data_IF_039828062033
#
_entry.id   IF_039828062033
#
_cell.length_a   1.000
_cell.length_b   1.000
_cell.length_c   1.000
_cell.angle_alpha   90.00
_cell.angle_beta   90.00
_cell.angle_gamma   90.00
#
_symmetry.space_group_name_H-M   'P 1'
#
loop_
_entity.id
_entity.type
_entity.pdbx_description
1 polymer ?
#
# COMPACT_ATOMS: atom_id res chain seq x y z
N UNK A 1 25.70 6.84 2.02
CA UNK A 1 24.49 6.32 2.93
C UNK A 1 24.77 4.78 3.38
N UNK A 2 24.63 4.74 4.70
CA UNK A 2 25.28 3.51 5.81
C UNK A 2 23.81 3.13 5.76
N UNK A 3 23.67 1.37 5.90
CA UNK A 3 22.29 0.90 6.25
C UNK A 3 22.34 -0.17 4.88
N UNK A 4 21.39 -1.37 5.39
CA UNK A 4 20.57 -2.15 4.33
C UNK A 4 19.57 -2.91 4.64
N UNK A 5 18.43 -3.00 3.33
CA UNK A 5 17.24 -3.82 3.17
C UNK A 5 17.61 -4.72 2.67
N UNK A 6 16.89 -5.67 2.99
CA UNK A 6 16.37 -7.03 2.36
C UNK A 6 15.17 -6.48 1.28
N UNK A 7 15.18 -6.83 -0.03
CA UNK A 7 14.97 -6.43 -1.10
C UNK A 7 14.03 -7.42 -1.64
N UNK A 8 12.40 -7.88 -1.88
CA UNK A 8 11.99 -8.48 -2.72
C UNK A 8 12.55 -8.50 -4.43
N UNK A 9 11.95 -7.22 -4.80
CA UNK A 9 11.98 -6.82 -5.98
C UNK A 9 12.17 -5.35 -5.79
N UNK A 10 12.51 -4.66 -6.74
CA UNK A 10 12.68 -3.24 -7.52
C UNK A 10 12.43 -3.32 -9.03
N UNK A 11 10.70 -2.28 -9.53
CA UNK A 11 10.68 -2.53 -10.56
C UNK A 11 9.72 -0.71 -10.90
N UNK A 12 9.45 -0.86 -12.09
CA UNK A 12 8.74 0.07 -12.79
C UNK A 12 7.66 0.33 -13.27
N UNK A 13 6.54 0.26 -13.22
CA UNK A 13 4.91 0.17 -13.23
C UNK A 13 3.99 1.34 -13.29
N UNK A 14 2.25 0.82 -12.84
CA UNK A 14 1.67 1.58 -12.42
C UNK A 14 1.18 1.78 -11.32
N UNK A 15 1.10 2.92 -10.32
CA UNK A 15 0.15 2.92 -9.61
C UNK A 15 -1.20 2.25 -9.25
N UNK A 16 -1.27 1.04 -9.34
CA UNK A 16 -2.42 0.70 -9.44
C UNK A 16 -3.80 0.76 -8.11
N UNK A 17 -3.40 1.13 -6.76
CA UNK A 17 -4.31 2.26 -5.84
C UNK A 17 -4.20 3.24 -5.60
N UNK A 18 -4.85 3.72 -4.15
CA UNK A 18 -4.39 4.88 -3.99
C UNK A 18 -4.55 5.89 -4.76
N UNK A 19 -5.21 7.40 -4.47
CA UNK A 19 -5.07 8.88 -5.18
C UNK A 19 -4.17 8.64 -5.79
N UNK A 20 -2.66 8.19 -6.11
CA UNK A 20 -2.08 7.93 -7.46
C UNK A 20 -2.24 7.31 -8.41
N UNK A 21 -3.35 6.25 -8.32
CA UNK A 21 -3.64 5.13 -9.25
C UNK A 21 -3.56 5.81 -10.92
N UNK A 22 -2.81 4.92 -11.36
CA UNK A 22 -2.49 5.37 -13.30
C UNK A 22 -1.24 5.80 -13.13
N UNK A 23 -0.68 6.75 -12.57
CA UNK A 23 0.54 7.34 -12.52
C UNK A 23 1.78 6.36 -12.79
N UNK A 24 2.52 6.21 -12.63
CA UNK A 24 3.94 6.00 -13.46
C UNK A 24 4.55 5.74 -12.11
N UNK A 25 4.70 4.20 -10.89
CA UNK A 25 5.69 4.87 -9.87
C UNK A 25 6.81 3.70 -10.08
N UNK A 26 8.06 3.86 -9.28
CA UNK A 26 9.20 2.88 -8.87
C UNK A 26 8.23 1.95 -7.61
N UNK A 27 8.50 0.95 -7.61
CA UNK A 27 8.40 -0.08 -6.42
C UNK A 27 9.48 -0.59 -5.86
N UNK A 28 9.34 -0.39 -4.75
CA UNK A 28 10.36 -0.69 -4.01
C UNK A 28 9.52 -2.10 -2.82
N UNK A 29 9.71 -3.23 -2.87
CA UNK A 29 9.28 -4.19 -2.40
C UNK A 29 9.83 -4.58 -1.45
N UNK A 30 9.72 -4.57 -0.12
CA UNK A 30 10.84 -4.73 0.82
C UNK A 30 10.38 -6.72 1.54
N UNK A 31 11.05 -7.71 1.61
CA UNK A 31 10.60 -8.38 2.52
C UNK A 31 10.29 -8.48 3.78
N UNK A 32 9.55 -9.53 4.66
CA UNK A 32 9.02 -9.96 5.37
C UNK A 32 7.72 -9.24 5.73
N UNK A 33 6.83 -9.69 6.57
CA UNK A 33 6.06 -9.14 7.06
C UNK A 33 5.33 -9.88 8.61
N UNK A 34 4.73 -9.35 9.72
CA UNK A 34 4.70 -9.90 10.84
C UNK A 34 3.16 -10.19 10.77
N UNK A 35 2.03 -9.87 9.78
CA UNK A 35 0.70 -9.89 9.69
C UNK A 35 0.95 -11.03 8.77
N UNK A 36 -0.38 -12.22 8.60
CA UNK A 36 -1.02 -13.33 7.95
C UNK A 36 -2.12 -12.58 7.29
N UNK A 37 -2.43 -11.91 6.74
CA UNK A 37 -3.79 -11.31 6.31
C UNK A 37 -4.28 -12.52 5.84
N UNK A 38 -5.67 -12.86 5.59
CA UNK A 38 -6.38 -13.60 4.77
C UNK A 38 -6.36 -13.71 3.11
N UNK A 39 -6.33 -12.26 3.18
CA UNK A 39 -6.27 -12.23 0.93
C UNK A 39 -4.94 -11.65 0.90
N UNK A 40 -3.88 -11.93 1.36
CA UNK A 40 -2.11 -10.96 0.89
C UNK A 40 -1.64 -11.98 -0.03
N UNK A 41 -2.01 -11.39 -1.16
CA UNK A 41 -1.02 -11.68 -2.55
C UNK A 41 -0.18 -11.57 -2.47
N UNK A 42 0.81 -10.78 -1.96
CA UNK A 42 2.08 -10.68 -2.24
C UNK A 42 2.58 -11.70 -0.78
N UNK A 43 2.33 -12.90 -0.47
CA UNK A 43 3.00 -13.80 0.50
C UNK A 43 4.68 -14.48 0.46
N UNK A 44 4.93 -14.20 -1.20
CA UNK A 44 5.89 -14.89 -1.74
C UNK A 44 7.50 -13.50 -0.86
N UNK A 45 6.63 -12.45 -0.49
CA UNK A 45 7.33 -11.33 0.33
C UNK A 45 7.75 -11.58 2.01
N UNK A 46 6.78 -12.59 2.36
CA UNK A 46 7.70 -13.00 3.44
C UNK A 46 9.22 -13.32 3.37
N UNK A 47 9.10 -14.21 2.22
CA UNK A 47 10.88 -15.05 3.11
C UNK A 47 11.87 -15.15 1.61
N UNK A 48 11.40 -14.46 0.44
CA UNK A 48 12.19 -13.83 -0.92
C UNK A 48 12.47 -12.95 -0.78
N UNK A 49 13.91 -12.33 -1.23
CA UNK A 49 14.92 -11.13 -0.96
C UNK A 49 16.08 -11.22 -1.03
N UNK A 50 16.61 -9.98 -1.01
CA UNK A 50 18.37 -9.74 -1.47
C UNK A 50 18.50 -8.64 -0.65
N UNK A 51 19.81 -9.03 0.28
CA UNK A 51 20.14 -8.06 1.07
C UNK A 51 20.77 -6.59 0.05
N UNK A 52 20.54 -5.57 0.07
CA UNK A 52 20.85 -4.03 -0.60
C UNK A 52 21.75 -3.33 0.04
N UNK A 53 22.73 -2.81 -0.15
CA UNK A 53 22.52 -1.18 0.73
C UNK A 53 21.62 0.16 0.02
N UNK A 54 21.72 0.56 1.06
CA UNK A 54 20.32 2.36 0.46
C UNK A 54 20.84 2.84 -0.64
N UNK A 55 22.30 2.65 -1.07
CA UNK A 55 23.25 3.16 -2.14
C UNK A 55 22.48 2.86 -3.23
N UNK A 56 23.04 1.14 -3.08
CA UNK A 56 22.43 0.33 -4.69
C UNK A 56 20.87 0.50 -4.47
N UNK A 57 19.94 0.44 -3.69
CA UNK A 57 18.31 0.78 -4.02
C UNK A 57 18.08 2.28 -4.59
N UNK A 58 19.12 3.35 -4.33
CA UNK A 58 18.79 4.56 -4.57
C UNK A 58 19.75 4.84 -6.14
N UNK A 59 20.56 4.27 -6.47
CA UNK A 59 20.85 3.79 -7.49
C UNK A 59 19.98 3.43 -8.92
N UNK A 60 19.11 2.49 -8.13
CA UNK A 60 18.46 1.45 -9.19
C UNK A 60 17.03 2.22 -9.28
N UNK A 61 16.75 2.90 -8.31
CA UNK A 61 15.50 4.15 -8.73
C UNK A 61 16.16 4.63 -9.75
N UNK A 62 16.75 5.00 -9.74
CA UNK A 62 17.42 6.23 -10.54
C UNK A 62 17.25 6.00 -11.75
N UNK A 63 18.12 4.84 -11.79
CA UNK A 63 18.06 4.30 -12.99
C UNK A 63 16.64 3.95 -13.79
N UNK A 64 15.77 3.63 -13.12
CA UNK A 64 14.67 3.09 -13.67
C UNK A 64 13.45 4.39 -14.15
N UNK A 65 14.00 5.72 -12.74
CA UNK A 65 13.40 6.95 -13.53
C UNK A 65 13.89 7.38 -14.48
N UNK A 66 15.17 6.91 -14.87
CA UNK A 66 15.72 8.30 -16.14
C UNK A 66 14.80 8.77 -17.20
N UNK A 67 14.10 7.77 -17.86
CA UNK A 67 13.14 8.09 -18.77
C UNK A 67 12.19 9.61 -18.72
N UNK A 68 11.86 9.75 -17.63
CA UNK A 68 10.74 10.44 -16.92
C UNK A 68 11.77 11.75 -16.62
N UNK A 69 13.38 11.73 -16.72
CA UNK A 69 14.03 12.85 -15.99
C UNK A 69 15.03 13.45 -17.78
N UNK A 70 13.76 13.10 -18.59
CA UNK A 70 14.56 13.86 -19.98
C UNK A 70 14.41 15.09 -19.64
N UNK A 71 15.22 16.24 -20.00
CA UNK A 71 15.20 17.80 -19.98
C UNK A 71 14.65 18.45 -21.04
N UNK A 72 14.42 17.01 -22.56
CA UNK A 72 13.65 17.78 -23.45
C UNK A 72 12.51 17.53 -23.95
N UNK A 73 12.01 16.60 -22.81
CA UNK A 73 10.46 16.13 -23.14
C UNK A 73 9.71 17.51 -22.88
N UNK A 74 8.94 17.47 -24.01
CA UNK A 74 7.60 18.57 -23.91
C UNK A 74 7.04 18.45 -22.75
N UNK A 75 6.60 17.27 -22.26
CA UNK A 75 5.94 16.86 -21.50
C UNK A 75 6.20 16.47 -20.01
N UNK A 76 6.19 17.37 -19.35
CA UNK A 76 7.30 17.18 -18.00
C UNK A 76 5.81 17.63 -16.82
N UNK A 77 5.98 16.47 -15.76
CA UNK A 77 5.11 16.28 -14.88
C UNK A 77 6.79 15.85 -13.84
N UNK A 78 6.67 16.88 -12.58
CA UNK A 78 8.30 16.76 -12.25
C UNK A 78 7.78 16.03 -10.48
N UNK A 79 6.36 15.61 -10.89
CA UNK A 79 5.62 14.55 -9.64
C UNK A 79 6.27 13.29 -9.93
N UNK A 80 6.96 12.62 -11.13
CA UNK A 80 6.98 11.38 -11.93
C UNK A 80 8.27 11.44 -12.21
N UNK A 81 8.73 9.68 -12.00
CA UNK A 81 7.79 8.82 -11.46
C UNK A 81 7.92 8.76 -10.33
N UNK A 82 6.69 8.50 -8.95
CA UNK A 82 6.57 8.24 -8.53
C UNK A 82 7.76 6.94 -7.25
N UNK A 83 7.72 6.94 -6.40
CA UNK A 83 8.70 6.14 -5.72
C UNK A 83 7.88 5.29 -4.52
N UNK A 84 6.76 4.25 -4.16
CA UNK A 84 6.82 3.25 -3.94
C UNK A 84 7.54 2.57 -2.81
N UNK A 85 7.43 2.57 -1.26
CA UNK A 85 7.48 1.25 -0.11
C UNK A 85 6.76 0.79 -0.17
N UNK A 86 6.80 -0.70 -0.15
CA UNK A 86 5.87 -1.25 -0.39
C UNK A 86 6.51 -3.04 0.39
N UNK A 87 5.88 -4.02 0.60
CA UNK A 87 6.38 -5.18 0.21
C UNK A 87 5.35 -6.02 1.47
N UNK A 88 6.37 -6.80 2.14
CA UNK A 88 5.38 -7.25 3.55
C UNK A 88 5.11 -5.87 4.23
N UNK A 89 5.93 -5.77 5.26
CA UNK A 89 5.52 -4.66 5.84
C UNK A 89 7.22 -3.68 5.98
N UNK A 90 7.12 -2.41 5.29
CA UNK A 90 8.27 -1.74 5.38
C UNK A 90 9.15 -1.39 6.52
N UNK A 91 7.98 -1.23 7.60
CA UNK A 91 8.31 -0.81 9.01
C UNK A 91 9.28 -1.88 9.68
N UNK A 92 8.74 -2.87 9.52
CA UNK A 92 9.65 -3.80 10.36
C UNK A 92 11.13 -3.49 9.86
N UNK A 93 11.59 -3.06 8.91
CA UNK A 93 13.24 -2.84 8.52
C UNK A 93 13.24 -1.07 8.90
N UNK A 94 14.17 -1.15 10.00
CA UNK A 94 14.58 0.27 10.71
C UNK A 94 15.09 1.16 9.44
N UNK A 95 16.20 0.61 8.70
CA UNK A 95 16.54 1.35 7.23
C UNK A 95 16.21 1.95 6.15
N UNK A 96 14.19 1.78 6.48
CA UNK A 96 13.39 2.09 5.35
C UNK A 96 13.53 3.60 5.44
N UNK A 97 12.69 4.41 6.81
CA UNK A 97 13.37 5.04 7.31
C UNK A 97 14.43 6.46 6.40
N UNK A 98 15.35 5.68 6.62
CA UNK A 98 16.76 6.77 5.94
C UNK A 98 16.80 6.59 4.64
N UNK A 99 15.70 5.58 3.98
CA UNK A 99 15.69 5.28 2.43
C UNK A 99 14.95 6.49 1.86
N UNK A 100 14.05 6.28 2.58
CA UNK A 100 12.46 7.31 2.12
C UNK A 100 12.75 8.56 2.42
N UNK A 101 13.59 9.60 3.37
CA UNK A 101 14.23 10.30 3.56
C UNK A 101 15.24 10.44 2.27
N UNK A 102 16.32 9.81 2.10
CA UNK A 102 17.10 9.69 1.21
C UNK A 102 16.56 10.06 -0.35
N UNK A 103 15.39 9.44 -0.68
CA UNK A 103 14.35 9.35 -1.89
C UNK A 103 13.97 11.04 -1.90
N UNK A 104 13.45 10.85 -0.94
CA UNK A 104 13.05 12.72 -1.00
C UNK A 104 14.11 13.88 -1.12
N UNK A 105 15.19 13.73 -0.32
CA UNK A 105 16.51 14.60 -0.86
C UNK A 105 16.80 14.32 -1.97
N UNK A 106 16.76 13.20 -3.09
CA UNK A 106 16.83 12.95 -4.60
C UNK A 106 15.84 13.98 -4.97
N UNK A 107 14.97 14.59 -4.68
CA UNK A 107 13.57 14.97 -5.49
C UNK A 107 12.50 14.40 -5.77
N UNK A 108 12.17 12.92 -5.66
CA UNK A 108 11.31 12.10 -5.74
C UNK A 108 9.94 12.35 -4.78
N UNK A 109 9.15 12.02 -5.53
CA UNK A 109 7.64 12.57 -4.72
C UNK A 109 7.59 10.45 -4.06
N UNK A 110 8.01 10.50 -2.74
CA UNK A 110 7.58 9.01 -2.05
C UNK A 110 6.36 8.68 -1.27
N UNK A 111 6.10 7.88 -1.80
CA UNK A 111 4.30 6.87 -1.07
C UNK A 111 4.98 5.79 0.00
N UNK A 112 4.99 5.43 0.77
CA UNK A 112 4.89 4.19 1.38
C UNK A 112 3.19 3.65 1.83
N UNK A 113 3.09 1.92 1.55
CA UNK A 113 2.07 1.43 1.77
C UNK A 113 3.01 0.75 2.95
N UNK A 114 1.95 0.63 4.07
CA UNK A 114 2.12 0.17 5.27
C UNK A 114 0.67 -0.25 6.36
N UNK A 115 0.74 -1.76 6.87
CA UNK A 115 -0.11 -2.48 7.27
C UNK A 115 -1.06 -1.35 8.80
N UNK A 116 -0.37 0.06 9.18
CA UNK A 116 -0.92 0.52 10.38
C UNK A 116 -0.69 -0.41 11.51
N UNK A 117 -0.19 -1.87 11.66
CA UNK A 117 0.34 -1.76 12.93
C UNK A 117 1.69 -1.32 13.58
N UNK A 118 2.90 -0.79 12.37
CA UNK A 118 3.64 -0.13 13.28
C UNK A 118 3.48 1.39 13.47
N UNK A 119 4.50 1.99 14.40
CA UNK A 119 4.65 3.11 14.37
C UNK A 119 4.96 4.21 13.54
N UNK A 120 3.84 5.01 12.52
CA UNK A 120 4.14 6.10 11.54
C UNK A 120 4.87 7.32 11.94
N UNK A 121 5.34 7.55 13.58
CA UNK A 121 5.41 8.98 13.97
C UNK A 121 6.72 9.27 13.42
N UNK A 122 7.63 8.69 13.22
CA UNK A 122 9.10 8.41 12.40
C UNK A 122 9.16 8.95 11.10
N UNK A 123 8.17 8.66 10.44
CA UNK A 123 8.48 8.76 9.03
C UNK A 123 8.68 9.83 8.69
N UNK A 124 9.35 10.77 7.50
CA UNK A 124 9.90 11.65 7.00
C UNK A 124 8.29 12.70 6.60
N UNK A 125 8.17 13.34 7.31
CA UNK A 125 6.51 14.00 6.92
C UNK A 125 6.61 14.53 5.37
N UNK A 126 7.27 14.30 4.32
CA UNK A 126 7.30 14.54 3.17
C UNK A 126 7.00 13.52 2.16
N UNK A 127 7.10 12.76 2.97
CA UNK A 127 6.52 10.62 2.22
C UNK A 127 4.53 11.02 2.50
N UNK A 128 4.44 10.78 1.17
CA UNK A 128 2.86 10.51 1.63
C UNK A 128 2.66 8.79 1.60
N UNK A 129 1.97 9.03 3.08
CA UNK A 129 1.38 7.25 3.62
C UNK A 129 0.42 7.16 3.44
N UNK A 130 0.02 5.89 2.61
CA UNK A 130 -1.09 4.94 2.65
C UNK A 130 -1.07 4.14 3.55
N UNK A 131 -2.00 4.16 4.69
CA UNK A 131 -1.97 3.62 5.63
C UNK A 131 -3.26 2.12 5.69
N UNK A 132 -3.00 1.17 5.57
CA UNK A 132 -3.98 0.49 5.50
C UNK A 132 -4.15 -0.03 7.43
N UNK A 133 -6.01 0.61 7.30
CA UNK A 133 -6.81 0.19 8.90
C UNK A 133 -7.12 -1.29 8.44
N UNK A 134 -6.41 -2.73 9.10
CA UNK A 134 -6.90 -4.02 8.58
C UNK A 134 -8.54 -4.48 9.12
N UNK A 135 -9.46 -4.62 8.32
CA UNK A 135 -10.65 -5.04 8.81
C UNK A 135 -10.66 -6.48 9.12
N UNK A 136 -11.93 -6.69 9.52
CA UNK A 136 -12.15 -7.97 9.98
C UNK A 136 -11.80 -9.48 9.30
N UNK A 137 -12.13 -9.43 8.14
CA UNK A 137 -11.79 -10.60 6.72
C UNK A 137 -10.02 -10.92 6.96
N UNK A 138 -9.58 -9.54 6.98
CA UNK A 138 -8.21 -9.74 6.91
C UNK A 138 -7.82 -11.11 8.19
N UNK A 139 -8.18 -11.33 9.13
CA UNK A 139 -7.98 -11.64 10.65
C UNK A 139 -6.76 -11.01 11.12
N UNK A 140 -6.58 -9.72 10.93
CA UNK A 140 -5.37 -8.61 11.49
C UNK A 140 -6.27 -7.49 12.27
N UNK A 141 -7.12 -7.38 12.30
CA UNK A 141 -7.81 -6.55 13.46
C UNK A 141 -7.22 -6.08 14.51
N UNK A 142 -7.01 -6.92 15.36
CA UNK A 142 -6.60 -6.65 16.46
C UNK A 142 -5.08 -6.10 16.67
N UNK A 143 -4.52 -5.70 15.23
CA UNK A 143 -3.00 -5.42 15.21
C UNK A 143 -2.95 -3.58 14.68
N UNK A 144 -4.32 -3.06 14.29
CA UNK A 144 -4.25 -1.92 14.16
C UNK A 144 -3.62 -1.34 15.03
N UNK A 145 -2.80 -0.09 15.07
CA UNK A 145 -2.50 0.53 16.19
C UNK A 145 -2.82 1.92 15.91
N UNK A 146 -4.01 2.29 16.64
CA UNK A 146 -5.15 3.68 16.24
C UNK A 146 -4.35 4.72 16.72
N UNK A 147 -3.14 4.44 18.00
CA UNK A 147 -2.51 5.96 18.17
C UNK A 147 -2.12 6.67 16.62
N UNK A 148 -1.74 5.72 15.51
CA UNK A 148 -1.22 5.98 14.54
C UNK A 148 -2.09 7.45 13.57
N UNK A 149 -3.10 7.25 14.39
CA UNK A 149 -4.52 8.31 13.61
C UNK A 149 -4.12 9.47 13.75
N UNK A 150 -3.38 9.80 14.79
CA UNK A 150 -2.82 11.20 15.15
C UNK A 150 -1.84 11.48 14.37
N UNK A 151 -1.06 10.99 13.83
CA UNK A 151 0.02 11.57 12.85
C UNK A 151 0.05 11.21 11.56
N UNK A 152 -1.46 11.16 10.96
CA UNK A 152 -1.59 11.20 9.91
C UNK A 152 -1.64 12.76 9.47
N UNK A 153 -1.95 13.56 8.63
CA UNK A 153 -2.39 14.23 7.52
C UNK A 153 -2.74 14.51 6.38
N UNK A 154 -3.46 15.57 6.12
CA UNK A 154 -4.38 15.76 4.89
C UNK A 154 -3.70 15.28 3.30
N UNK A 155 -2.39 15.24 3.11
CA UNK A 155 -2.00 14.23 2.03
C UNK A 155 -2.05 12.99 2.23
N UNK A 156 -2.25 12.31 3.65
CA UNK A 156 -2.03 10.88 3.38
C UNK A 156 -3.45 10.53 3.31
N UNK A 157 -3.20 8.85 3.30
CA UNK A 157 -4.47 8.47 2.83
C UNK A 157 -4.91 7.04 3.87
N UNK A 158 -6.22 6.60 4.38
CA UNK A 158 -6.14 5.78 4.73
C UNK A 158 -7.12 4.55 4.02
N UNK A 159 -6.33 3.83 4.02
CA UNK A 159 -6.90 2.00 2.81
C UNK A 159 -7.87 1.04 3.87
N UNK A 160 -8.88 0.45 3.43
CA UNK A 160 -10.14 -0.33 4.12
C UNK A 160 -10.04 -1.44 2.91
N UNK A 161 -9.01 -2.85 3.21
CA UNK A 161 -9.67 -3.47 2.07
C UNK A 161 -10.46 -4.13 2.55
N UNK A 162 -11.59 -4.52 1.56
CA UNK A 162 -13.00 -4.76 2.00
C UNK A 162 -12.95 -6.28 1.09
N UNK A 163 -13.76 -7.20 2.10
CA UNK A 163 -13.65 -8.59 1.29
C UNK A 163 -15.26 -8.98 1.59
N UNK A 164 -15.88 -8.38 3.09
CA UNK A 164 -17.03 -8.87 3.15
C UNK A 164 -18.05 -7.63 3.90
N UNK A 165 -19.37 -8.40 3.76
CA UNK A 165 -20.05 -7.17 4.26
C UNK A 165 -19.92 -6.41 5.53
N UNK A 166 -19.36 -7.13 6.49
CA UNK A 166 -18.88 -7.16 7.97
C UNK A 166 -17.70 -6.06 7.81
N UNK A 167 -16.86 -6.58 6.75
CA UNK A 167 -15.90 -5.16 6.80
C UNK A 167 -16.20 -4.16 6.87
N UNK A 168 -16.84 -3.97 5.44
CA UNK A 168 -17.69 -2.36 5.30
C UNK A 168 -18.62 -2.00 6.27
N UNK A 169 -19.00 -2.65 7.00
CA UNK A 169 -19.88 -2.15 7.95
C UNK A 169 -18.81 -1.72 9.46
N UNK A 170 -17.57 -2.34 9.51
CA UNK A 170 -16.98 -2.01 10.54
C UNK A 170 -16.16 -1.16 10.37
N UNK A 171 -15.88 -0.76 9.00
CA UNK A 171 -15.30 -0.02 7.99
C UNK A 171 -16.23 1.48 8.40
N UNK A 172 -17.35 1.17 8.33
CA UNK A 172 -17.76 2.89 8.59
C UNK A 172 -17.96 3.55 10.02
N UNK A 173 -18.17 1.92 11.08
CA UNK A 173 -17.90 2.47 12.75
C UNK A 173 -17.08 3.19 12.73
N UNK A 174 -15.57 2.44 12.23
CA UNK A 174 -14.42 3.51 12.69
C UNK A 174 -14.16 4.47 11.68
N UNK A 175 -14.78 4.99 10.37
CA UNK A 175 -14.88 6.31 10.09
C UNK A 175 -15.84 7.38 10.79
N UNK A 176 -17.08 6.79 11.15
CA UNK A 176 -17.41 7.64 11.93
C UNK A 176 -17.08 7.85 13.60
N UNK A 177 -16.64 7.02 13.90
CA UNK A 177 -16.01 7.35 15.56
C UNK A 177 -14.99 7.67 15.52
N UNK A 178 -13.92 8.08 14.53
CA UNK A 178 -12.63 8.39 14.81
C UNK A 178 -12.50 9.63 14.01
N UNK A 179 -13.78 9.75 13.41
CA UNK A 179 -13.79 11.20 12.28
C UNK A 179 -12.98 11.41 11.15
N UNK A 180 -12.91 10.03 10.80
CA UNK A 180 -11.52 9.67 9.55
C UNK A 180 -11.60 10.59 8.25
N UNK A 181 -13.02 10.81 8.00
CA UNK A 181 -13.27 11.81 6.85
C UNK A 181 -12.95 13.35 6.76
N UNK A 182 -12.13 13.69 7.98
CA UNK A 182 -12.02 14.80 8.43
C UNK A 182 -10.06 14.85 8.54
N UNK A 183 -9.80 13.50 8.49
CA UNK A 183 -8.06 13.99 8.37
C UNK A 183 -7.73 13.50 7.36
N UNK A 184 -7.67 12.77 6.21
CA UNK A 184 -7.17 12.28 4.84
C UNK A 184 -8.35 11.64 3.98
N UNK A 185 -7.74 11.74 2.66
CA UNK A 185 -8.60 10.85 2.09
C UNK A 185 -8.95 9.33 2.23
N UNK A 186 -10.15 8.70 2.32
CA UNK A 186 -10.48 7.43 2.51
C UNK A 186 -10.63 6.61 0.99
N UNK A 187 -10.20 5.33 1.03
CA UNK A 187 -10.05 4.34 0.36
C UNK A 187 -10.60 3.42 0.64
N UNK A 188 -11.89 2.56 -0.02
CA UNK A 188 -12.26 1.29 -0.07
C UNK A 188 -11.95 0.61 -1.24
N UNK A 189 -11.16 -0.54 -0.40
CA UNK A 189 -10.63 -1.22 -1.95
C UNK A 189 -10.60 -2.53 -1.77
N UNK A 190 -11.71 -3.14 -3.15
CA UNK A 190 -12.15 -4.12 -2.92
C UNK A 190 -11.43 -5.27 -2.95
N UNK A 191 -11.51 -6.65 -2.46
CA UNK A 191 -10.68 -7.48 -2.38
C UNK A 191 -10.96 -8.47 -3.79
N UNK A 192 -9.47 -8.29 -4.31
CA UNK A 192 -9.56 -9.53 -5.42
C UNK A 192 -9.33 -10.73 -5.29
N UNK A 193 -9.81 -11.96 -5.51
CA UNK A 193 -9.81 -12.97 -4.94
C UNK A 193 -8.43 -14.07 -5.61
N UNK A 194 -7.76 -14.56 -4.40
CA UNK A 194 -6.63 -15.09 -4.69
C UNK A 194 -6.61 -16.01 -5.98
N UNK A 195 -5.61 -15.44 -6.62
CA UNK A 195 -5.57 -16.73 -7.58
C UNK A 195 -4.51 -18.05 -7.29
N UNK A 196 -5.13 -19.52 -7.40
CA UNK A 196 -4.54 -20.45 -7.20
C UNK A 196 -2.83 -20.26 -6.79
N UNK A 197 -2.03 -19.66 -7.28
CA UNK A 197 -0.92 -19.62 -7.64
C UNK A 197 -0.63 -18.64 -6.47
N UNK A 198 -1.11 -17.53 -5.78
CA UNK A 198 -1.35 -16.63 -4.80
C UNK A 198 -1.57 -17.52 -3.44
N UNK A 199 -2.14 -18.27 -3.57
CA UNK A 199 -3.09 -19.30 -2.44
C UNK A 199 -1.29 -19.84 -1.35
N UNK A 200 -1.58 -19.47 -0.36
CA UNK A 200 -0.19 -19.78 0.94
C UNK A 200 -0.66 -20.36 2.19
N UNK A 201 -0.19 -21.49 2.42
CA UNK A 201 -0.65 -21.93 3.97
C UNK A 201 -0.43 -21.15 5.25
N UNK A 202 0.47 -20.07 4.76
CA UNK A 202 0.93 -18.81 6.22
C UNK A 202 -0.10 -17.86 6.22
N UNK A 203 -1.12 -17.75 5.17
CA UNK A 203 -2.32 -16.93 5.23
C UNK A 203 -2.93 -17.49 6.46
N UNK A 204 -3.73 -16.66 6.88
CA UNK A 204 -5.07 -16.67 8.18
C UNK A 204 -6.12 -17.27 6.88
N UNK A 205 -7.29 -17.89 7.48
CA UNK A 205 -8.19 -18.12 7.01
C UNK A 205 -9.25 -16.51 7.54
N UNK A 206 -10.03 -16.34 6.03
CA UNK A 206 -11.15 -15.60 6.50
C UNK A 206 -12.05 -16.37 7.80
N UNK A 207 -12.34 -15.44 8.79
CA UNK A 207 -12.69 -15.88 10.03
C UNK A 207 -14.13 -16.32 9.80
N UNK A 208 -15.19 -17.39 10.43
CA UNK A 208 -16.51 -17.84 10.54
C UNK A 208 -17.05 -16.86 10.49
N UNK A 209 -18.40 -16.61 9.96
CA UNK A 209 -19.91 -16.41 9.58
C UNK A 209 -19.44 -14.61 8.85
N UNK A 210 -18.65 -14.38 8.14
CA UNK A 210 -18.33 -13.48 7.35
C UNK A 210 -19.27 -13.61 6.00
N UNK A 211 -19.53 -12.76 5.38
CA UNK A 211 -20.49 -12.44 3.92
C UNK A 211 -19.39 -12.09 2.92
N UNK A 212 -19.14 -12.56 1.87
CA UNK A 212 -18.41 -12.22 0.88
C UNK A 212 -19.32 -11.00 0.44
N UNK A 213 -18.52 -9.89 -0.40
CA UNK A 213 -19.03 -8.95 -1.00
C UNK A 213 -18.75 -8.66 -1.94
N UNK A 214 -19.20 -9.01 -3.42
CA UNK A 214 -18.83 -8.72 -4.77
C UNK A 214 -18.72 -7.09 -4.47
N UNK A 215 -17.62 -6.84 -5.90
CA UNK A 215 -17.12 -5.27 -6.47
C UNK A 215 -18.57 -4.57 -6.49
N UNK A 216 -19.34 -5.04 -7.11
CA UNK A 216 -20.98 -3.71 -7.43
C UNK A 216 -21.60 -4.11 -6.32
N UNK A 217 -21.44 -4.59 -5.45
CA UNK A 217 -22.74 -4.65 -4.26
C UNK A 217 -21.71 -3.52 -3.29
N UNK A 218 -20.17 -3.50 -3.77
CA UNK A 218 -19.69 -2.70 -2.60
C UNK A 218 -20.05 -0.93 -2.93
N UNK A 219 -19.92 -0.94 -4.32
CA UNK A 219 -19.59 0.12 -5.29
C UNK A 219 -21.38 0.38 -5.02
N UNK A 220 -22.31 0.17 -4.81
CA UNK A 220 -23.93 0.01 -4.84
C UNK A 220 -23.81 1.20 -2.92
N UNK A 221 -23.69 -0.23 -2.61
CA UNK A 221 -23.69 0.35 -0.57
C UNK A 221 -22.54 1.80 -0.55
N UNK A 222 -21.81 1.80 -1.21
CA UNK A 222 -21.02 3.49 -0.83
C UNK A 222 -22.24 4.44 -1.50
N UNK A 223 -22.81 4.51 -2.35
CA UNK A 223 -23.52 5.22 -3.14
C UNK A 223 -24.60 5.08 -2.60
N UNK A 224 -25.35 4.24 -2.15
CA UNK A 224 -27.01 4.53 -1.36
C UNK A 224 -26.41 5.17 -0.08
N UNK A 225 -25.29 4.74 0.55
CA UNK A 225 -25.02 5.43 1.94
C UNK A 225 -24.54 6.70 1.67
N UNK A 226 -24.05 7.05 0.74
CA UNK A 226 -23.55 8.48 0.75
C UNK A 226 -21.80 8.52 1.35
N UNK A 227 -21.19 7.70 1.17
CA UNK A 227 -20.08 7.90 1.93
C UNK A 227 -19.04 8.75 0.79
N UNK A 228 -18.19 9.16 2.20
CA UNK A 228 -17.29 9.82 1.75
C UNK A 228 -15.96 9.30 1.34
N UNK A 229 -15.75 7.73 0.52
CA UNK A 229 -14.63 7.14 0.55
C UNK A 229 -14.35 7.63 -1.52
N UNK A 230 -13.22 6.64 -1.48
CA UNK A 230 -12.90 5.88 -3.10
C UNK A 230 -12.95 5.34 -3.18
N UNK A 231 -14.13 4.27 -4.03
CA UNK A 231 -14.23 3.00 -4.32
C UNK A 231 -12.47 2.84 -5.14
N UNK A 232 -12.38 1.55 -4.89
CA UNK A 232 -11.03 1.26 -5.74
C UNK A 232 -10.91 -0.41 -5.69
N UNK A 233 -10.78 -0.47 -7.10
CA UNK A 233 -9.77 -2.09 -8.02
C UNK A 233 -8.24 -1.68 -7.66
N UNK A 234 -7.93 -3.09 -7.54
CA UNK A 234 -6.50 -3.19 -8.02
C UNK A 234 -6.60 -3.31 -9.48
N UNK A 235 -5.47 -1.99 -10.00
CA UNK A 235 -5.69 -1.67 -11.82
C UNK A 235 -4.85 -2.87 -12.18
N UNK A 236 -3.55 -3.25 -11.77
CA UNK A 236 -2.55 -4.16 -11.86
C UNK A 236 -3.58 -5.48 -12.37
N UNK A 237 -4.64 -5.71 -11.43
CA UNK A 237 -5.05 -7.19 -11.89
C UNK A 237 -5.63 -6.97 -12.70
N UNK A 238 -6.42 -6.10 -13.36
CA UNK A 238 -7.05 -5.93 -14.67
C UNK A 238 -6.42 -5.76 -15.87
N UNK A 239 -5.35 -5.12 -15.42
CA UNK A 239 -4.18 -4.44 -16.92
C UNK A 239 -3.44 -5.86 -17.07
N UNK A 240 -2.94 -6.75 -15.87
CA UNK A 240 -2.14 -7.98 -16.23
C UNK A 240 -2.55 -9.01 -15.32
N UNK A 241 -2.01 -10.07 -15.79
CA UNK A 241 -2.46 -11.37 -14.84
C UNK A 241 -2.56 -11.84 -13.35
N UNK A 242 -3.30 -11.61 -12.44
CA UNK A 242 -3.43 -11.37 -11.15
C UNK A 242 -1.96 -11.52 -10.21
N UNK A 243 -1.50 -12.93 -10.93
CA UNK A 243 -0.59 -13.36 -10.34
C UNK A 243 0.74 -12.89 -10.53
N UNK A 244 0.73 -12.03 -11.96
CA UNK A 244 2.02 -11.56 -12.13
C UNK A 244 2.99 -10.77 -11.81
N UNK A 245 3.95 -10.92 -11.43
CA UNK A 245 5.34 -10.46 -10.42
C UNK A 245 5.67 -8.78 -11.17
N UNK A 246 5.92 -7.85 -10.80
CA UNK A 246 6.90 -6.98 -11.74
C UNK A 246 6.12 -5.55 -12.03
N UNK A 247 4.87 -5.72 -12.24
CA UNK A 247 3.83 -5.22 -12.82
C UNK A 247 3.18 -4.06 -11.62
#
# INVERSE_FOLDING_TARGET
MTGTLVVNEIYLSLQGESTFAGLPCVFIRLTACDLRCSYCDTAYAFTEGKKKTLTEILAEVKHLAKPFSNPQSAIRNPQLPLVELTGGEPLLQKDSQPLMQALCDAGFTVLIETSGAHDISKIDPRVHRIMDLKCPASGEVARNRMENLAHLKATDEIKFVIGTREDYDWAKQQIAAHKLDAVCPLLFSWVHPLAPAQQSKALKKVPAGLTPISRQELAEKIIADALPVRFQIQQHKIIWPPEQRGV
#
